data_IF_328624689385
#
_entry.id   IF_328624689385
#
_cell.length_a   1.000
_cell.length_b   1.000
_cell.length_c   1.000
_cell.angle_alpha   90.00
_cell.angle_beta   90.00
_cell.angle_gamma   90.00
#
_symmetry.space_group_name_H-M   'P 1'
#
loop_
_entity.id
_entity.type
_entity.pdbx_description
1 polymer ?
#
# COMPACT_ATOMS: atom_id res chain seq x y z
N UNK A 1 -16.63 11.34 -5.21
CA UNK A 1 -17.83 12.10 -5.86
C UNK A 1 -19.20 11.33 -4.89
N UNK A 2 -19.89 12.26 -4.59
CA UNK A 2 -20.99 11.77 -3.27
C UNK A 2 -22.34 11.52 -3.81
N UNK A 3 -23.30 10.83 -3.44
CA UNK A 3 -24.60 10.51 -3.91
C UNK A 3 -25.64 12.15 -3.44
N UNK A 4 -26.12 13.49 -4.26
CA UNK A 4 -26.89 13.75 -3.10
C UNK A 4 -28.45 13.34 -3.23
N UNK A 5 -29.58 12.54 -2.21
CA UNK A 5 -30.62 12.69 -2.17
C UNK A 5 -31.97 13.59 -2.94
N UNK A 6 -31.11 15.03 -2.85
CA UNK A 6 -32.37 16.31 -3.38
C UNK A 6 -31.72 16.12 -5.07
N UNK A 7 -30.73 16.50 -5.51
CA UNK A 7 -30.26 16.36 -6.83
C UNK A 7 -30.65 15.11 -7.40
N UNK A 8 -30.64 13.87 -6.87
CA UNK A 8 -30.85 12.33 -7.13
C UNK A 8 -29.61 12.43 -8.26
N UNK A 9 -28.32 12.61 -8.34
CA UNK A 9 -27.67 12.79 -8.93
C UNK A 9 -26.26 11.90 -7.79
N UNK A 10 -25.04 12.08 -8.08
CA UNK A 10 -23.37 11.83 -8.14
C UNK A 10 -22.82 13.72 -8.19
N UNK A 11 -22.42 14.11 -7.27
CA UNK A 11 -22.45 15.07 -6.97
C UNK A 11 -20.90 15.38 -6.65
N UNK A 12 -19.90 16.95 -6.90
CA UNK A 12 -19.13 17.15 -6.34
C UNK A 12 -19.48 17.68 -5.03
N UNK A 13 -19.09 17.13 -4.10
CA UNK A 13 -19.20 17.61 -2.65
C UNK A 13 -18.35 18.54 -2.13
N UNK A 14 -18.52 19.52 -1.76
CA UNK A 14 -17.53 21.05 -0.95
C UNK A 14 -18.08 20.80 0.65
N UNK A 15 -16.95 21.29 0.88
CA UNK A 15 -16.57 21.37 2.23
C UNK A 15 -16.18 22.61 2.87
N UNK A 16 -17.42 23.88 2.72
CA UNK A 16 -16.90 25.71 3.24
C UNK A 16 -16.46 25.23 4.51
N UNK A 17 -14.77 25.94 4.85
CA UNK A 17 -14.68 25.99 5.92
C UNK A 17 -14.37 24.72 6.80
N UNK A 18 -13.94 23.90 6.15
CA UNK A 18 -13.61 22.25 7.14
C UNK A 18 -14.92 22.03 7.83
N UNK A 19 -15.96 22.50 7.51
CA UNK A 19 -17.14 21.63 8.07
C UNK A 19 -17.60 20.97 7.52
N UNK A 20 -19.28 20.90 7.16
CA UNK A 20 -20.13 19.78 6.43
C UNK A 20 -20.04 20.09 5.13
N UNK A 21 -19.75 18.52 4.60
CA UNK A 21 -20.06 18.39 3.24
C UNK A 21 -21.10 18.76 2.61
N UNK A 22 -21.47 19.69 1.81
CA UNK A 22 -22.43 20.40 1.19
C UNK A 22 -22.17 19.51 -0.22
N UNK A 23 -23.14 19.90 -0.90
CA UNK A 23 -23.71 19.56 -2.19
C UNK A 23 -23.41 20.77 -2.74
N UNK A 24 -22.55 20.99 -4.06
CA UNK A 24 -22.28 22.36 -4.67
C UNK A 24 -23.57 22.68 -5.79
N UNK A 25 -24.23 21.95 -5.68
CA UNK A 25 -25.89 22.44 -6.20
C UNK A 25 -26.56 22.95 -5.88
N UNK A 26 -27.15 22.06 -4.73
CA UNK A 26 -28.10 23.09 -3.84
C UNK A 26 -28.08 23.09 -2.84
N UNK A 27 -27.37 22.85 -2.21
CA UNK A 27 -26.30 24.01 -0.79
C UNK A 27 -26.67 22.60 0.23
N UNK A 28 -27.39 21.68 0.57
CA UNK A 28 -27.95 20.52 0.93
C UNK A 28 -26.69 20.16 1.78
N UNK A 29 -26.40 20.29 3.14
CA UNK A 29 -25.63 18.90 3.59
C UNK A 29 -25.75 17.27 3.17
N UNK A 30 -24.90 17.03 2.70
CA UNK A 30 -24.48 15.76 2.82
C UNK A 30 -24.03 14.76 4.12
N UNK A 31 -22.86 15.55 4.32
CA UNK A 31 -22.23 14.90 5.84
C UNK A 31 -21.93 15.87 6.93
N UNK A 32 -22.39 15.63 7.57
CA UNK A 32 -22.00 16.60 9.26
C UNK A 32 -20.78 16.35 9.74
N UNK A 33 -20.24 15.25 9.38
CA UNK A 33 -18.85 14.83 9.81
C UNK A 33 -17.61 15.34 9.20
N UNK A 34 -16.44 15.39 9.64
CA UNK A 34 -15.19 15.37 8.93
C UNK A 34 -14.32 15.12 9.78
N UNK A 35 -13.92 13.74 9.84
CA UNK A 35 -12.99 13.07 10.22
C UNK A 35 -11.72 13.40 9.57
N UNK A 36 -10.92 14.14 10.32
CA UNK A 36 -9.01 14.19 9.55
C UNK A 36 -8.83 12.85 9.52
N UNK A 37 -7.61 12.38 8.73
CA UNK A 37 -6.86 11.46 8.93
C UNK A 37 -5.73 11.35 9.48
N UNK A 38 -5.49 12.69 10.24
CA UNK A 38 -4.02 12.49 11.14
C UNK A 38 -4.36 12.12 12.38
N UNK A 39 -2.70 11.79 12.92
CA UNK A 39 -2.50 10.98 13.66
C UNK A 39 -2.45 11.71 14.92
N UNK A 40 -3.82 11.83 15.71
CA UNK A 40 -3.99 12.53 17.01
C UNK A 40 -2.93 11.57 18.24
N UNK A 41 -2.42 12.70 18.66
CA UNK A 41 -1.75 11.77 20.26
C UNK A 41 -2.36 12.27 21.92
N UNK A 42 -2.78 11.01 21.78
CA UNK A 42 -2.70 11.77 23.48
C UNK A 42 -2.13 11.22 24.68
N UNK A 43 -1.89 11.80 25.62
CA UNK A 43 -1.12 11.72 27.01
C UNK A 43 -1.77 10.31 27.79
N UNK A 44 -0.78 9.02 28.05
CA UNK A 44 -1.45 8.38 29.25
C UNK A 44 -1.75 8.86 30.63
N UNK A 45 -2.27 7.94 31.21
CA UNK A 45 -2.64 8.50 32.55
C UNK A 45 -0.88 8.77 33.61
N UNK A 46 0.26 7.89 32.69
CA UNK A 46 1.51 7.86 32.87
C UNK A 46 2.29 8.61 32.21
N UNK A 47 1.82 9.66 31.48
CA UNK A 47 2.30 11.46 31.11
C UNK A 47 3.20 10.78 29.83
N UNK A 48 2.99 9.33 29.33
CA UNK A 48 3.47 9.16 28.02
C UNK A 48 2.59 9.52 26.69
N UNK A 49 2.86 10.00 25.71
CA UNK A 49 2.32 10.18 24.38
C UNK A 49 2.08 8.83 23.98
N UNK A 50 0.61 8.60 23.41
CA UNK A 50 0.51 7.64 22.85
C UNK A 50 -0.48 8.14 21.65
N UNK A 51 -0.44 7.55 20.35
CA UNK A 51 -1.43 7.47 19.21
C UNK A 51 -2.77 7.53 19.52
N UNK A 52 -3.58 7.75 19.28
CA UNK A 52 -5.26 8.09 19.64
C UNK A 52 -5.76 6.74 18.62
N UNK A 53 -6.33 5.90 19.46
CA UNK A 53 -7.09 4.66 18.53
C UNK A 53 -6.09 3.82 18.50
N UNK A 54 -7.22 2.68 17.77
CA UNK A 54 -6.32 1.19 17.45
C UNK A 54 -6.01 1.25 16.39
N UNK A 55 -4.93 0.99 16.16
CA UNK A 55 -4.30 0.15 14.44
C UNK A 55 -5.15 -0.65 14.29
N UNK A 56 -6.18 -0.90 13.55
CA UNK A 56 -6.66 -1.94 12.69
C UNK A 56 -6.35 -2.31 11.98
N UNK A 57 -5.52 -3.73 11.94
CA UNK A 57 -4.45 -4.40 11.16
C UNK A 57 -5.98 -5.26 10.21
N UNK A 58 -6.36 -4.63 8.68
CA UNK A 58 -7.55 -5.66 8.38
C UNK A 58 -7.47 -7.40 8.66
N UNK A 59 -8.91 -7.84 8.82
CA UNK A 59 -8.84 -8.95 9.51
C UNK A 59 -8.40 -10.14 7.77
N UNK A 60 -7.85 -10.32 6.89
CA UNK A 60 -7.36 -10.75 6.23
C UNK A 60 -6.04 -11.40 6.70
N UNK A 61 -5.71 -10.44 7.79
CA UNK A 61 -4.58 -11.21 8.59
C UNK A 61 -4.21 -12.69 8.57
N UNK A 62 -5.61 -13.32 8.85
CA UNK A 62 -5.47 -14.86 8.89
C UNK A 62 -4.60 -15.21 7.89
N UNK A 63 -4.68 -14.89 6.52
CA UNK A 63 -4.20 -15.75 5.16
C UNK A 63 -2.85 -15.09 5.19
N UNK A 64 -1.89 -15.70 6.15
CA UNK A 64 -0.26 -16.05 5.41
C UNK A 64 0.83 -15.18 6.27
N UNK A 65 1.35 -15.03 7.38
CA UNK A 65 2.65 -14.58 7.81
C UNK A 65 3.52 -15.45 7.03
N UNK A 66 3.65 -16.70 6.73
CA UNK A 66 4.23 -17.57 6.01
C UNK A 66 4.59 -17.02 4.08
N UNK A 67 3.42 -16.51 3.66
CA UNK A 67 3.42 -16.03 2.30
C UNK A 67 4.37 -14.47 2.51
N UNK A 68 3.89 -13.91 3.51
CA UNK A 68 4.22 -12.57 3.55
C UNK A 68 5.75 -12.44 4.30
N UNK A 69 6.17 -13.60 5.09
CA UNK A 69 8.06 -14.01 5.27
C UNK A 69 8.08 -14.61 4.13
N UNK A 70 7.65 -15.20 3.03
CA UNK A 70 8.12 -15.35 1.96
C UNK A 70 8.73 -14.32 0.79
N UNK A 71 7.58 -13.20 0.69
CA UNK A 71 7.79 -11.72 0.23
C UNK A 71 9.39 -11.26 0.75
N UNK A 72 8.85 -10.94 1.98
CA UNK A 72 10.10 -10.05 2.52
C UNK A 72 11.27 -10.85 2.20
N UNK A 73 11.62 -12.32 2.70
CA UNK A 73 12.75 -13.01 1.93
C UNK A 73 13.43 -12.22 0.76
N UNK A 74 12.20 -12.68 0.13
CA UNK A 74 12.58 -12.57 -1.65
C UNK A 74 12.99 -10.91 -1.83
N UNK A 75 12.26 -10.46 -1.21
CA UNK A 75 13.01 -8.88 -1.48
C UNK A 75 14.43 -8.91 -0.71
N UNK A 76 14.47 -9.27 -0.21
CA UNK A 76 16.17 -9.37 0.35
C UNK A 76 16.82 -9.89 -0.43
N UNK A 77 16.78 -10.85 -0.94
CA UNK A 77 17.50 -12.14 -2.19
C UNK A 77 17.45 -10.75 -2.79
N UNK A 78 16.62 -10.40 -4.03
CA UNK A 78 16.43 -9.47 -4.90
C UNK A 78 17.47 -8.38 -4.83
N UNK A 79 17.79 -7.36 -3.17
CA UNK A 79 18.29 -6.65 -3.15
C UNK A 79 19.74 -7.15 -3.09
N UNK A 80 19.86 -7.85 -2.50
CA UNK A 80 21.31 -9.04 -2.37
C UNK A 80 21.77 -8.75 -4.03
N UNK A 81 21.22 -9.66 -5.05
CA UNK A 81 21.39 -9.68 -6.07
C UNK A 81 21.74 -8.29 -6.73
N UNK A 82 20.98 -7.64 -6.81
CA UNK A 82 21.24 -6.06 -7.54
C UNK A 82 22.63 -5.37 -6.65
N UNK A 83 22.30 -5.66 -5.71
CA UNK A 83 24.03 -4.96 -4.83
C UNK A 83 25.45 -5.52 -5.83
N UNK A 84 25.35 -7.21 -5.65
CA UNK A 84 26.26 -7.68 -5.93
C UNK A 84 26.56 -7.67 -7.20
N UNK A 85 25.78 -7.24 -8.37
CA UNK A 85 25.57 -7.13 -9.87
C UNK A 85 26.00 -5.70 -9.81
N UNK A 86 26.03 -5.05 -8.96
CA UNK A 86 26.26 -3.30 -9.28
C UNK A 86 25.43 -2.63 -10.22
N UNK A 87 24.04 -3.01 -9.68
CA UNK A 87 23.25 -2.37 -10.73
C UNK A 87 22.76 -0.87 -10.19
N UNK A 88 23.71 -0.11 -9.39
CA UNK A 88 23.68 1.07 -9.19
C UNK A 88 22.90 1.47 -7.83
N UNK A 89 23.07 1.79 -6.77
CA UNK A 89 22.68 1.73 -5.47
C UNK A 89 21.35 2.50 -5.00
N UNK A 90 21.08 3.50 -5.92
CA UNK A 90 20.04 4.71 -5.96
C UNK A 90 18.78 3.68 -7.16
N UNK A 91 19.00 2.63 -7.51
CA UNK A 91 17.94 1.90 -8.37
C UNK A 91 17.09 1.29 -7.58
N UNK A 92 16.39 1.62 -6.69
CA UNK A 92 15.09 0.69 -5.24
C UNK A 92 14.27 0.30 -6.06
N UNK A 93 13.75 1.10 -6.97
CA UNK A 93 12.78 1.12 -7.83
C UNK A 93 12.42 -0.57 -8.77
N UNK A 94 14.07 -0.69 -9.07
CA UNK A 94 14.11 -2.55 -9.92
C UNK A 94 13.45 -3.93 -8.64
N UNK A 95 14.13 -3.31 -7.22
CA UNK A 95 13.61 -4.12 -6.32
C UNK A 95 12.27 -3.96 -6.36
N UNK A 96 11.39 -3.13 -6.08
CA UNK A 96 10.04 -3.05 -5.79
C UNK A 96 9.32 -3.71 -7.62
N UNK A 97 9.68 -3.44 -8.24
CA UNK A 97 9.20 -3.70 -9.74
C UNK A 97 9.48 -5.80 -9.80
N UNK A 98 11.07 -5.83 -9.08
CA UNK A 98 11.10 -7.31 -9.55
C UNK A 98 10.50 -8.26 -8.41
N UNK A 99 10.32 -7.85 -7.07
CA UNK A 99 9.50 -8.15 -6.24
C UNK A 99 7.87 -8.44 -6.56
N UNK A 100 7.31 -7.27 -7.47
CA UNK A 100 5.74 -7.60 -8.25
C UNK A 100 5.87 -9.28 -8.92
N UNK A 101 6.92 -9.05 -9.74
CA UNK A 101 6.98 -10.10 -10.79
C UNK A 101 7.37 -11.68 -10.11
N UNK A 102 8.09 -11.14 -8.80
CA UNK A 102 8.18 -12.39 -8.30
C UNK A 102 7.00 -13.34 -7.77
N UNK A 103 6.22 -12.08 -6.74
CA UNK A 103 5.06 -12.54 -6.46
C UNK A 103 3.92 -12.92 -7.17
N UNK A 104 3.51 -12.44 -8.45
CA UNK A 104 3.14 -12.82 -9.82
C UNK A 104 3.36 -14.30 -10.27
N UNK A 105 4.63 -14.52 -10.34
CA UNK A 105 5.63 -15.76 -10.36
C UNK A 105 5.06 -17.07 -9.51
N UNK A 106 5.05 -16.40 -8.04
CA UNK A 106 4.48 -17.24 -7.00
C UNK A 106 3.20 -17.80 -7.14
N UNK A 107 2.26 -16.84 -7.76
CA UNK A 107 0.79 -16.77 -7.56
C UNK A 107 0.22 -17.56 -8.56
N UNK A 108 1.05 -17.53 -9.83
CA UNK A 108 1.02 -18.50 -10.79
C UNK A 108 1.84 -20.11 -10.74
N UNK A 109 2.32 -20.52 -9.28
CA UNK A 109 3.39 -21.94 -9.11
C UNK A 109 4.31 -21.82 -9.94
N UNK A 110 4.89 -20.70 -10.52
CA UNK A 110 5.91 -20.62 -11.49
C UNK A 110 7.26 -21.11 -10.44
N UNK A 111 7.29 -21.03 -9.59
CA UNK A 111 8.07 -20.99 -8.50
C UNK A 111 8.38 -22.89 -8.17
N UNK A 112 7.23 -23.66 -7.93
CA UNK A 112 7.32 -24.89 -7.90
C UNK A 112 8.10 -25.90 -8.80
N UNK A 113 9.07 -26.66 -8.08
CA UNK A 113 9.93 -27.45 -8.86
C UNK A 113 11.33 -26.58 -9.52
N UNK A 114 11.74 -25.22 -9.30
CA UNK A 114 12.96 -24.93 -9.56
C UNK A 114 13.04 -24.18 -8.31
N UNK A 115 14.43 -23.90 -8.77
CA UNK A 115 15.38 -23.19 -7.71
C UNK A 115 14.80 -21.55 -7.12
N UNK A 116 15.05 -21.02 -6.11
CA UNK A 116 14.11 -19.86 -6.18
C UNK A 116 14.98 -18.50 -6.23
N UNK A 117 16.27 -18.85 -6.42
CA UNK A 117 17.22 -17.85 -6.86
C UNK A 117 17.01 -17.92 -8.52
N UNK A 118 17.15 -18.93 -9.25
CA UNK A 118 16.90 -18.72 -10.64
C UNK A 118 15.66 -17.70 -11.10
N UNK A 119 14.18 -17.92 -9.91
CA UNK A 119 13.29 -17.40 -10.54
C UNK A 119 13.84 -16.08 -10.19
N UNK A 120 14.20 -15.40 -8.90
CA UNK A 120 14.65 -14.40 -8.09
C UNK A 120 15.49 -13.74 -9.65
N UNK A 121 16.62 -14.47 -9.81
CA UNK A 121 17.07 -13.35 -10.94
C UNK A 121 16.42 -13.67 -12.49
N UNK A 122 15.48 -14.06 -12.54
CA UNK A 122 15.05 -13.81 -14.11
C UNK A 122 14.08 -12.78 -13.92
N UNK A 123 13.11 -12.35 -12.64
CA UNK A 123 12.69 -11.83 -12.20
C UNK A 123 13.15 -9.73 -12.51
N UNK A 124 14.53 -10.51 -11.88
CA UNK A 124 15.28 -9.20 -11.55
C UNK A 124 15.85 -8.74 -13.16
N UNK A 125 16.75 -9.78 -13.82
CA UNK A 125 16.84 -9.46 -15.83
C UNK A 125 15.57 -8.86 -16.57
N UNK A 126 14.41 -9.23 -16.04
CA UNK A 126 13.02 -8.78 -16.14
C UNK A 126 12.89 -7.10 -16.55
N UNK A 127 13.08 -7.00 -15.54
CA UNK A 127 12.77 -5.47 -14.79
C UNK A 127 13.52 -4.43 -15.36
N UNK A 128 15.19 -4.55 -15.27
CA UNK A 128 16.25 -4.14 -15.71
C UNK A 128 15.84 -4.03 -17.52
N UNK A 129 15.71 -5.09 -17.78
CA UNK A 129 15.12 -5.01 -19.85
C UNK A 129 13.82 -3.67 -20.03
N UNK A 130 12.98 -4.11 -18.86
CA UNK A 130 11.77 -3.33 -18.75
C UNK A 130 12.41 -1.19 -18.97
N UNK A 131 13.34 -1.49 -17.66
CA UNK A 131 13.66 -0.17 -17.71
C UNK A 131 15.03 0.78 -18.53
N UNK A 132 15.03 -0.43 -19.54
CA UNK A 132 16.47 0.20 -20.46
C UNK A 132 16.01 0.49 -21.95
#
# INVERSE_FOLDING_TARGET
MVWCKHCAKNVPGIRPFDGGLACDLCGRILENFNFSTDVTFVKNAAGQSQASGNIVTSVKSGLSTSRERRKRIARDEIRNLKDALGIGDERDDVIDMAAQFFDIATDHNFTKGRRTELVQSSCLYLTCRLES
#
